data_IF_244558050837
#
_entry.id   IF_244558050837
#
_cell.length_a   1.000
_cell.length_b   1.000
_cell.length_c   1.000
_cell.angle_alpha   90.00
_cell.angle_beta   90.00
_cell.angle_gamma   90.00
#
_symmetry.space_group_name_H-M   'P 1'
#
loop_
_entity.id
_entity.type
_entity.pdbx_description
1 polymer ?
#
# COMPACT_ATOMS: atom_id res chain seq x y z
N UNK A 1 -2.51 -9.63 54.08
CA UNK A 1 -1.81 -8.96 53.25
C UNK A 1 -3.24 -8.94 52.15
N UNK A 2 -3.62 -7.93 50.88
CA UNK A 2 -3.82 -7.40 50.13
C UNK A 2 -3.63 -8.43 48.85
N UNK A 3 -4.20 -9.25 48.48
CA UNK A 3 -4.03 -9.39 46.75
C UNK A 3 -3.65 -8.59 45.79
N UNK A 4 -2.80 -8.61 45.41
CA UNK A 4 -2.55 -7.86 43.81
C UNK A 4 -2.77 -8.82 42.61
N UNK A 5 -2.52 -7.89 41.27
CA UNK A 5 -2.79 -8.76 40.01
C UNK A 5 -1.00 -9.41 39.67
N UNK A 6 -0.25 -9.21 40.53
CA UNK A 6 1.00 -10.32 40.70
C UNK A 6 0.94 -11.01 41.51
N UNK A 7 0.80 -10.87 42.83
CA UNK A 7 1.14 -11.43 43.87
C UNK A 7 -0.39 -11.65 44.57
N UNK A 8 -0.74 -13.11 45.37
CA UNK A 8 -2.38 -13.52 45.95
C UNK A 8 -1.90 -12.52 47.45
N UNK A 9 -2.87 -12.80 47.89
CA UNK A 9 -3.26 -11.80 49.29
C UNK A 9 -3.14 -12.65 50.28
N UNK A 10 -3.42 -12.67 51.50
CA UNK A 10 -3.49 -13.88 52.59
C UNK A 10 -4.25 -12.85 53.56
N UNK A 11 -5.25 -13.19 54.58
CA UNK A 11 -5.88 -12.78 55.46
C UNK A 11 -4.96 -12.60 56.77
N UNK A 12 -5.88 -11.65 57.66
CA UNK A 12 -5.39 -11.15 58.59
C UNK A 12 -5.49 -12.12 59.71
N UNK A 13 -3.91 -12.82 60.42
CA UNK A 13 -4.52 -13.57 61.19
C UNK A 13 -3.65 -13.26 63.28
N UNK A 14 -4.07 -14.01 63.68
CA UNK A 14 -3.48 -13.79 64.98
C UNK A 14 -2.40 -14.47 65.43
N UNK A 15 -1.05 -14.79 66.58
CA UNK A 15 -0.18 -15.52 66.96
C UNK A 15 -0.27 -15.24 68.13
N UNK A 16 -0.36 -16.44 68.71
CA UNK A 16 -0.17 -16.45 70.55
C UNK A 16 0.58 -16.47 71.04
N UNK A 17 1.75 -15.63 71.46
CA UNK A 17 3.13 -15.46 71.91
C UNK A 17 3.56 -16.42 72.93
N UNK A 18 2.23 -16.84 73.84
CA UNK A 18 2.64 -18.05 74.47
C UNK A 18 2.55 -19.40 74.05
N UNK A 19 1.87 -19.84 73.36
CA UNK A 19 2.02 -20.67 72.95
C UNK A 19 2.14 -21.40 71.32
N UNK A 20 2.73 -20.02 70.37
CA UNK A 20 2.88 -19.66 69.65
C UNK A 20 2.10 -20.15 68.06
N UNK A 21 0.71 -20.93 68.33
CA UNK A 21 0.09 -20.93 67.52
C UNK A 21 -0.92 -19.80 67.11
N UNK A 22 -1.79 -20.21 65.64
CA UNK A 22 -1.98 -18.93 64.88
C UNK A 22 -3.75 -19.10 65.00
N UNK A 23 -4.41 -17.92 64.83
CA UNK A 23 -5.67 -18.04 65.03
C UNK A 23 -6.43 -16.94 64.26
N UNK A 24 -7.76 -17.48 63.59
CA UNK A 24 -8.57 -16.58 62.96
C UNK A 24 -8.87 -15.15 63.45
N UNK A 25 -9.10 -15.72 64.88
CA UNK A 25 -9.42 -14.31 65.36
C UNK A 25 -9.03 -13.91 67.11
N UNK A 26 -9.13 -12.89 67.69
CA UNK A 26 -8.31 -12.01 67.97
C UNK A 26 -8.23 -12.61 69.71
N UNK A 27 -9.33 -13.48 70.05
CA UNK A 27 -10.07 -14.03 71.38
C UNK A 27 -9.22 -15.46 71.45
N UNK A 28 -8.63 -16.16 70.02
CA UNK A 28 -7.84 -17.25 70.04
C UNK A 28 -8.81 -18.25 70.02
N UNK A 29 -10.32 -17.88 69.92
CA UNK A 29 -11.10 -19.37 69.51
C UNK A 29 -11.17 -20.41 68.46
N UNK A 30 -10.65 -19.91 67.70
CA UNK A 30 -10.52 -20.54 65.85
C UNK A 30 -9.27 -21.09 65.51
N UNK A 31 -8.46 -22.10 65.85
CA UNK A 31 -7.21 -21.74 65.40
C UNK A 31 -6.77 -22.87 64.10
N UNK A 32 -5.74 -21.84 63.84
CA UNK A 32 -5.44 -22.20 62.19
C UNK A 32 -4.16 -23.22 62.24
N UNK A 33 -4.81 -24.53 61.79
CA UNK A 33 -3.69 -25.88 62.36
C UNK A 33 -2.96 -26.00 60.88
N UNK A 34 -3.71 -25.21 59.53
CA UNK A 34 -2.51 -25.34 58.31
C UNK A 34 -2.04 -23.94 57.87
N UNK A 35 -1.51 -23.21 58.42
CA UNK A 35 -1.05 -21.03 58.35
C UNK A 35 -0.86 -21.30 56.70
N UNK A 36 -0.42 -22.25 56.03
CA UNK A 36 0.46 -22.30 54.69
C UNK A 36 -0.97 -22.16 53.41
N UNK A 37 -2.00 -23.21 53.75
CA UNK A 37 -3.20 -23.12 53.06
C UNK A 37 -4.65 -22.09 53.33
N UNK A 38 -4.25 -21.86 54.68
CA UNK A 38 -5.66 -20.96 55.37
C UNK A 38 -5.34 -19.24 54.67
N UNK A 39 -6.76 -18.85 54.39
CA UNK A 39 -6.83 -17.39 54.30
C UNK A 39 -5.91 -16.76 53.01
N UNK A 40 -5.80 -17.83 52.41
CA UNK A 40 -4.98 -17.27 50.85
C UNK A 40 -6.09 -16.71 49.61
N UNK A 41 -5.73 -15.61 49.46
CA UNK A 41 -6.64 -14.61 48.48
C UNK A 41 -6.25 -14.51 47.09
N UNK A 42 -7.10 -15.12 46.33
CA UNK A 42 -6.01 -15.33 45.07
C UNK A 42 -5.63 -13.95 44.20
N UNK A 43 -4.79 -14.02 43.51
CA UNK A 43 -4.25 -12.59 42.44
C UNK A 43 -5.81 -11.89 41.84
N UNK A 44 -5.58 -11.01 41.95
CA UNK A 44 -6.66 -10.04 41.34
C UNK A 44 -6.28 -10.16 39.64
N UNK A 45 -7.26 -10.04 38.87
CA UNK A 45 -7.84 -9.95 37.17
C UNK A 45 -6.54 -8.58 36.74
N UNK A 46 -5.99 -8.61 36.03
CA UNK A 46 -5.05 -7.58 35.11
C UNK A 46 -6.01 -6.77 34.92
N UNK A 47 -5.83 -5.37 35.07
CA UNK A 47 -6.42 -4.19 34.34
C UNK A 47 -5.83 -3.97 33.68
N UNK A 48 -6.44 -4.32 31.99
CA UNK A 48 -5.74 -4.26 30.82
C UNK A 48 -6.00 -3.09 30.43
N UNK A 49 -4.48 -2.20 29.76
CA UNK A 49 -4.86 -0.66 28.75
C UNK A 49 -4.14 -1.26 27.52
N UNK A 50 -4.06 -0.40 26.24
CA UNK A 50 -3.55 -0.70 24.97
C UNK A 50 -2.73 0.24 24.16
N UNK A 51 -1.75 -0.21 23.87
CA UNK A 51 -0.87 0.87 23.36
C UNK A 51 -1.25 0.25 21.75
N UNK A 52 -1.03 1.28 21.14
CA UNK A 52 -0.88 0.94 19.55
C UNK A 52 0.59 1.84 18.51
N UNK A 53 1.06 1.19 17.78
CA UNK A 53 1.97 1.36 17.50
C UNK A 53 1.80 1.85 15.91
N UNK A 54 1.49 2.00 14.88
CA UNK A 54 0.67 2.26 13.20
C UNK A 54 1.94 1.62 12.85
N UNK A 55 1.16 0.63 11.65
CA UNK A 55 2.29 0.61 10.36
C UNK A 55 2.02 1.30 9.84
N UNK A 56 3.25 1.03 9.27
CA UNK A 56 3.96 2.38 7.52
C UNK A 56 3.80 1.35 6.02
N UNK A 57 3.97 2.05 5.33
CA UNK A 57 4.93 0.77 3.91
C UNK A 57 5.97 0.41 4.02
N UNK A 58 6.96 0.61 4.85
CA UNK A 58 8.29 0.44 5.27
C UNK A 58 8.22 -0.42 6.67
N UNK A 59 7.77 -0.31 7.92
CA UNK A 59 7.61 -0.86 8.86
C UNK A 59 6.34 -1.09 9.71
N UNK A 60 6.63 -2.72 9.76
CA UNK A 60 5.28 -2.95 10.78
C UNK A 60 5.02 -2.34 12.07
N UNK A 61 3.91 -2.14 12.50
CA UNK A 61 3.21 -1.72 13.85
C UNK A 61 3.03 -3.12 14.67
N UNK A 62 2.33 -2.47 16.14
CA UNK A 62 2.59 -3.25 16.83
C UNK A 62 1.62 -2.85 17.76
N UNK A 63 0.28 -3.42 18.46
CA UNK A 63 -0.55 -3.16 19.39
C UNK A 63 0.15 -4.32 20.58
N UNK A 64 0.06 -3.47 22.09
CA UNK A 64 0.69 -4.05 22.90
C UNK A 64 -0.68 -3.26 23.96
N UNK A 65 -0.97 -5.17 24.59
CA UNK A 65 -2.12 -4.78 25.67
C UNK A 65 -1.36 -5.04 26.89
N UNK A 66 -1.25 -4.24 27.72
CA UNK A 66 -0.13 -4.30 29.22
C UNK A 66 -1.18 -4.07 30.41
N UNK A 67 -0.79 -4.45 31.74
CA UNK A 67 -1.63 -3.87 32.98
C UNK A 67 -1.25 -2.64 33.01
N UNK A 68 -2.44 -1.74 33.59
CA UNK A 68 -1.71 -0.89 33.71
C UNK A 68 -1.39 -0.12 35.40
N UNK A 69 -1.56 -1.46 36.27
CA UNK A 69 -1.20 -1.27 37.60
C UNK A 69 0.23 -1.92 37.60
N UNK A 70 0.60 -3.07 37.27
CA UNK A 70 1.83 -3.54 37.47
C UNK A 70 2.25 -3.18 36.15
N UNK A 71 2.29 -2.94 35.05
CA UNK A 71 3.31 -2.56 34.01
C UNK A 71 3.64 -3.85 33.14
N UNK A 72 3.17 -5.05 33.90
CA UNK A 72 3.61 -6.37 32.79
C UNK A 72 2.77 -6.34 31.47
N UNK A 73 3.38 -6.75 30.41
CA UNK A 73 2.98 -6.44 28.80
C UNK A 73 2.14 -8.15 28.93
N UNK A 74 1.31 -7.92 28.74
CA UNK A 74 -0.05 -9.14 28.48
C UNK A 74 0.01 -9.75 27.49
N UNK A 75 0.24 -9.21 26.21
CA UNK A 75 0.27 -9.91 24.93
C UNK A 75 0.71 -8.60 24.06
N UNK A 76 1.33 -9.33 22.72
CA UNK A 76 1.39 -8.25 22.02
C UNK A 76 1.29 -8.51 20.07
N UNK A 77 0.20 -7.94 19.48
CA UNK A 77 -0.04 -8.26 18.03
C UNK A 77 0.76 -7.60 17.27
N UNK A 78 1.57 -7.87 16.29
CA UNK A 78 1.57 -7.20 15.20
C UNK A 78 0.70 -6.68 13.74
N UNK A 79 1.19 -5.16 13.85
CA UNK A 79 0.22 -4.27 12.57
C UNK A 79 1.20 -4.87 11.39
N UNK A 80 0.95 -6.14 10.37
CA UNK A 80 1.83 -6.06 9.33
C UNK A 80 1.63 -4.90 8.40
N UNK A 81 2.76 -4.22 7.98
CA UNK A 81 3.47 -3.16 6.98
C UNK A 81 2.40 -3.19 5.80
N UNK A 82 2.01 -1.81 4.96
CA UNK A 82 1.32 -1.97 3.72
C UNK A 82 2.38 -2.40 2.69
N UNK A 83 3.02 -3.06 2.28
CA UNK A 83 3.84 -3.75 1.58
C UNK A 83 3.78 -3.90 0.17
N UNK A 84 2.36 -4.23 -0.48
CA UNK A 84 1.96 -4.06 -1.95
C UNK A 84 1.29 -2.51 -2.06
N UNK A 85 1.75 -1.71 -2.90
CA UNK A 85 0.74 -0.48 -3.30
C UNK A 85 1.11 -0.21 -4.48
N UNK A 86 -0.44 -0.38 -5.51
CA UNK A 86 -0.04 -0.52 -6.75
C UNK A 86 -0.98 0.09 -7.31
N UNK A 87 -1.48 0.61 -8.79
CA UNK A 87 -2.04 0.93 -9.43
C UNK A 87 -2.53 0.03 -10.40
N UNK A 88 -4.11 -0.67 -10.47
CA UNK A 88 -4.36 -1.54 -11.48
C UNK A 88 -3.94 -1.32 -12.65
N UNK A 89 -3.77 -0.11 -13.14
CA UNK A 89 -2.90 0.29 -14.66
C UNK A 89 -2.18 1.45 -14.71
N UNK A 90 -1.36 1.69 -14.88
CA UNK A 90 -0.16 2.64 -15.26
C UNK A 90 -0.27 3.34 -16.48
N UNK A 91 -0.54 3.11 -17.35
CA UNK A 91 -0.91 3.73 -18.72
C UNK A 91 -2.14 3.24 -19.34
N UNK A 92 -2.92 4.61 -19.69
CA UNK A 92 -4.42 4.47 -20.09
C UNK A 92 -4.25 5.18 -21.08
N UNK A 93 -5.36 4.98 -22.09
CA UNK A 93 -5.52 5.58 -23.29
C UNK A 93 -6.45 7.02 -23.15
N UNK A 94 -6.03 8.25 -23.82
CA UNK A 94 -7.30 9.13 -23.81
C UNK A 94 -8.57 8.91 -24.27
N UNK A 95 -9.74 8.89 -23.03
CA UNK A 95 -11.40 8.81 -23.75
C UNK A 95 -12.34 10.35 -23.64
N UNK A 96 -11.26 11.08 -22.96
CA UNK A 96 -12.21 12.39 -23.28
C UNK A 96 -12.93 12.57 -21.96
N UNK A 97 -12.92 11.38 -20.82
CA UNK A 97 -13.57 11.74 -19.55
C UNK A 97 -12.57 11.72 -18.44
N UNK A 98 -12.96 11.93 -17.01
CA UNK A 98 -12.00 11.84 -16.22
C UNK A 98 -11.72 10.48 -15.58
N UNK A 99 -10.45 9.95 -15.76
CA UNK A 99 -9.60 8.83 -15.70
C UNK A 99 -9.24 8.62 -14.14
N UNK A 100 -9.49 7.60 -13.41
CA UNK A 100 -9.25 7.36 -11.79
C UNK A 100 -8.83 5.85 -11.69
N UNK A 101 -7.56 5.02 -12.08
CA UNK A 101 -7.20 4.09 -11.81
C UNK A 101 -7.17 3.55 -10.58
N UNK A 102 -8.03 2.45 -10.22
CA UNK A 102 -8.17 1.74 -8.94
C UNK A 102 -6.66 1.57 -8.49
N UNK A 103 -7.16 2.31 -7.28
CA UNK A 103 -5.55 1.63 -6.40
C UNK A 103 -6.03 0.44 -5.09
N UNK A 104 -4.57 -0.66 -5.49
CA UNK A 104 -4.70 -1.85 -5.02
C UNK A 104 -3.96 -1.62 -3.44
N UNK A 105 -4.40 -1.77 -2.38
CA UNK A 105 -2.92 -1.89 -1.18
C UNK A 105 -3.62 -3.05 -0.76
N UNK A 106 -2.09 -3.65 -0.32
CA UNK A 106 -2.14 -5.43 0.60
C UNK A 106 -0.68 -4.98 1.64
N UNK A 107 -0.87 -5.98 3.00
CA UNK A 107 -0.46 -5.77 3.81
C UNK A 107 0.83 -6.83 3.52
N UNK A 108 2.19 -7.38 4.30
CA UNK A 108 2.68 -8.07 4.07
C UNK A 108 2.42 -9.46 3.93
N UNK A 109 1.43 -9.90 4.53
CA UNK A 109 0.65 -11.22 4.66
C UNK A 109 -0.44 -11.20 3.43
N UNK A 110 -0.34 -10.16 2.32
CA UNK A 110 -0.85 -10.26 1.22
C UNK A 110 -2.65 -10.16 1.70
N UNK A 111 -3.45 -9.57 2.60
CA UNK A 111 -4.65 -8.90 2.67
C UNK A 111 -4.68 -7.91 2.14
N UNK A 112 -5.86 -7.63 1.59
CA UNK A 112 -6.30 -6.72 0.95
C UNK A 112 -6.35 -5.25 2.52
N UNK A 113 -5.68 -4.36 1.95
CA UNK A 113 -6.49 -3.23 2.90
C UNK A 113 -7.50 -2.55 2.66
N UNK A 114 -8.84 -2.00 3.55
CA UNK A 114 -9.51 -1.47 2.83
C UNK A 114 -10.04 0.16 2.83
N UNK A 115 -10.08 0.53 1.50
CA UNK A 115 -10.21 2.24 1.53
C UNK A 115 -11.19 2.74 2.03
N UNK A 116 -11.21 4.11 2.60
CA UNK A 116 -11.67 4.85 3.80
C UNK A 116 -11.81 4.00 5.16
N UNK A 117 -10.94 3.25 5.83
CA UNK A 117 -10.79 2.15 6.48
C UNK A 117 -9.33 2.52 7.15
N UNK A 118 -8.48 1.92 6.21
CA UNK A 118 -6.97 1.94 6.70
C UNK A 118 -6.39 2.62 5.30
N UNK A 119 -7.02 3.41 4.61
CA UNK A 119 -6.23 4.50 3.87
C UNK A 119 -7.51 5.24 3.12
N UNK A 120 -7.09 6.69 2.00
CA UNK A 120 -7.81 7.64 1.71
C UNK A 120 -7.14 7.54 0.09
N UNK A 121 -7.51 7.80 -0.58
CA UNK A 121 -6.68 8.00 -2.17
C UNK A 121 -7.56 9.39 -2.71
N UNK A 122 -6.37 10.59 -3.18
CA UNK A 122 -6.64 11.44 -3.99
C UNK A 122 -6.05 11.74 -5.00
N UNK A 123 -6.28 12.32 -6.27
CA UNK A 123 -5.87 12.33 -7.34
C UNK A 123 -5.66 13.79 -7.94
N UNK A 124 -4.68 13.59 -8.42
CA UNK A 124 -4.46 15.61 -8.81
C UNK A 124 -5.43 15.64 -10.20
N UNK A 125 -5.22 17.40 -10.30
CA UNK A 125 -6.86 17.49 -10.93
C UNK A 125 -6.07 17.67 -12.33
N UNK A 126 -6.93 17.76 -13.38
CA UNK A 126 -6.50 17.22 -15.17
C UNK A 126 -6.77 16.24 -14.98
N UNK A 127 -6.94 15.41 -15.01
CA UNK A 127 -7.03 14.03 -15.44
C UNK A 127 -8.10 13.75 -16.69
N UNK A 128 -8.53 14.46 -17.46
CA UNK A 128 -9.40 14.12 -18.11
C UNK A 128 -8.76 14.40 -19.85
N UNK A 129 -7.56 14.87 -19.28
CA UNK A 129 -6.29 15.10 -20.59
C UNK A 129 -4.96 14.39 -20.60
N UNK A 130 -4.12 14.53 -21.63
CA UNK A 130 -2.94 13.55 -21.32
C UNK A 130 -1.81 13.88 -20.91
N UNK A 131 -1.25 13.20 -20.14
CA UNK A 131 -0.30 13.83 -19.19
C UNK A 131 -0.22 12.45 -18.14
N UNK A 132 1.03 13.03 -17.36
CA UNK A 132 0.85 12.07 -16.17
C UNK A 132 0.69 12.72 -14.98
N UNK A 133 0.09 12.29 -14.21
CA UNK A 133 -0.89 12.34 -13.17
C UNK A 133 -0.64 11.38 -11.98
N UNK A 134 -0.59 12.21 -10.66
CA UNK A 134 -0.05 11.45 -9.31
C UNK A 134 -1.51 11.54 -8.18
N UNK A 135 -0.72 10.00 -7.73
CA UNK A 135 -2.24 9.71 -6.97
C UNK A 135 -1.51 9.67 -5.62
N UNK A 136 -2.28 10.32 -4.73
CA UNK A 136 -1.56 10.22 -3.14
C UNK A 136 -2.29 9.40 -2.57
N UNK A 137 -1.79 8.55 -1.71
CA UNK A 137 -2.08 7.98 -0.50
C UNK A 137 -1.99 7.65 0.20
N UNK A 138 -3.23 8.17 1.34
CA UNK A 138 -2.53 8.54 3.00
C UNK A 138 -3.68 7.58 3.08
N UNK A 139 -2.17 7.12 4.70
CA UNK A 139 -2.17 5.83 5.63
C UNK A 139 -3.13 6.40 7.08
N UNK A 140 -4.35 5.53 7.32
CA UNK A 140 -5.19 5.87 8.30
C UNK A 140 -5.54 4.90 9.37
N UNK A 141 -6.41 4.46 10.42
CA UNK A 141 -6.54 4.06 11.48
C UNK A 141 -5.37 2.81 11.85
N UNK A 142 -5.29 1.62 12.26
CA UNK A 142 -3.85 1.18 12.70
C UNK A 142 -2.62 1.21 11.78
N UNK A 143 -2.80 2.38 10.25
CA UNK A 143 -1.49 2.41 9.32
C UNK A 143 -1.21 4.26 9.36
N UNK A 144 -0.29 4.34 9.24
CA UNK A 144 0.19 5.49 8.58
C UNK A 144 0.99 5.53 7.85
N UNK A 145 1.62 7.20 7.27
CA UNK A 145 2.10 7.74 6.31
C UNK A 145 1.85 7.75 5.03
N UNK A 146 2.53 7.87 4.41
CA UNK A 146 1.68 8.49 2.33
C UNK A 146 2.55 7.48 1.62
N UNK A 147 2.20 7.35 0.40
CA UNK A 147 2.72 6.86 -0.66
C UNK A 147 2.35 7.74 -2.29
N UNK A 148 2.82 8.22 -2.92
CA UNK A 148 2.36 8.25 -4.06
C UNK A 148 2.86 7.91 -5.00
N UNK A 149 1.86 7.73 -6.05
CA UNK A 149 2.56 6.63 -7.31
C UNK A 149 1.94 8.01 -8.71
N UNK A 150 1.98 7.01 -9.95
CA UNK A 150 2.07 7.72 -10.95
C UNK A 150 1.17 6.83 -12.20
N UNK A 151 0.62 7.29 -12.53
CA UNK A 151 -0.33 6.88 -14.28
C UNK A 151 -0.18 7.99 -15.21
N UNK A 152 -0.02 7.60 -16.02
CA UNK A 152 -0.47 8.45 -17.64
C UNK A 152 -1.31 8.15 -18.42
N UNK A 153 -1.81 9.54 -19.19
CA UNK A 153 -3.09 9.18 -19.87
C UNK A 153 -2.23 9.75 -21.49
N UNK A 154 -2.09 8.90 -22.56
CA UNK A 154 -1.62 8.67 -23.41
C UNK A 154 -2.50 9.40 -24.47
N UNK A 155 -1.78 9.58 -25.70
CA UNK A 155 -3.15 10.26 -26.70
C UNK A 155 -3.53 9.04 -27.23
N UNK A 156 -4.76 9.19 -28.23
CA UNK A 156 -5.16 8.03 -28.76
C UNK A 156 -4.14 7.70 -29.76
N UNK A 157 -4.28 6.39 -30.15
CA UNK A 157 -3.08 5.78 -30.99
C UNK A 157 -3.85 6.36 -32.56
N UNK A 158 -2.95 6.56 -33.71
CA UNK A 158 -3.41 6.76 -35.41
C UNK A 158 -2.90 4.93 -35.86
N UNK A 159 -3.51 5.26 -37.16
CA UNK A 159 -3.41 3.58 -37.97
C UNK A 159 -2.63 4.48 -39.25
N UNK A 160 -1.81 3.38 -40.37
CA UNK A 160 -1.49 3.59 -41.49
C UNK A 160 -2.79 3.50 -42.34
N UNK A 161 -3.07 4.77 -43.10
CA UNK A 161 -3.96 4.68 -44.17
C UNK A 161 -3.19 4.17 -45.63
N UNK A 162 -2.23 4.95 -46.19
CA UNK A 162 -1.31 4.38 -46.81
C UNK A 162 0.21 3.87 -46.59
N UNK A 163 0.61 3.59 -47.25
CA UNK A 163 2.66 2.76 -47.45
C UNK A 163 2.80 2.87 -48.71
N UNK A 164 3.37 3.85 -49.66
CA UNK A 164 3.60 3.39 -50.73
C UNK A 164 5.18 3.79 -50.89
N UNK A 165 6.06 2.39 -51.58
CA UNK A 165 7.23 2.35 -51.81
C UNK A 165 7.77 2.82 -52.88
N UNK A 166 8.86 3.15 -52.75
CA UNK A 166 9.61 3.78 -54.33
C UNK A 166 11.04 3.32 -54.12
N UNK A 167 11.49 3.95 -55.50
CA UNK A 167 13.18 3.41 -55.27
C UNK A 167 13.95 4.02 -54.50
N UNK A 168 14.37 3.26 -53.12
CA UNK A 168 15.00 3.51 -51.85
C UNK A 168 14.28 4.68 -51.13
N UNK A 169 12.69 4.53 -51.44
CA UNK A 169 12.06 5.58 -50.47
C UNK A 169 10.60 4.97 -50.35
N UNK A 170 9.91 5.49 -49.23
CA UNK A 170 8.61 5.30 -49.59
C UNK A 170 8.08 6.45 -48.64
N UNK A 171 6.54 6.61 -48.71
CA UNK A 171 5.50 7.66 -48.38
C UNK A 171 4.69 6.85 -47.44
N UNK A 172 4.59 7.53 -46.30
CA UNK A 172 3.53 6.47 -45.30
C UNK A 172 2.71 7.79 -45.27
N UNK A 173 1.32 7.47 -45.18
CA UNK A 173 0.11 8.43 -44.80
C UNK A 173 -0.20 8.16 -43.36
N UNK A 174 -1.39 8.67 -42.61
CA UNK A 174 -1.98 8.11 -41.31
C UNK A 174 -2.98 9.03 -41.00
N UNK A 175 -3.57 8.25 -40.43
CA UNK A 175 -5.41 9.13 -39.88
C UNK A 175 -4.97 10.11 -39.17
N UNK A 176 -5.52 11.37 -38.86
CA UNK A 176 -5.49 12.61 -38.40
C UNK A 176 -5.66 11.88 -36.95
N UNK A 177 -5.12 12.40 -35.48
CA UNK A 177 -5.42 12.63 -34.35
C UNK A 177 -5.70 13.83 -33.93
N UNK A 178 -7.25 14.71 -34.30
CA UNK A 178 -7.21 16.23 -33.71
C UNK A 178 -7.26 16.73 -32.25
N UNK A 179 -7.24 15.88 -31.18
CA UNK A 179 -7.90 16.09 -29.82
C UNK A 179 -6.37 15.22 -29.15
N UNK A 180 -6.09 16.27 -27.98
CA UNK A 180 -4.72 15.65 -27.51
C UNK A 180 -3.34 15.10 -27.76
N UNK A 181 -3.55 15.57 -29.24
CA UNK A 181 -2.80 15.03 -30.14
C UNK A 181 -1.82 16.22 -30.61
N UNK A 182 -0.41 16.56 -30.82
CA UNK A 182 0.76 17.56 -31.09
C UNK A 182 1.29 17.04 -32.06
N UNK A 183 1.86 16.17 -32.79
CA UNK A 183 2.36 15.40 -33.39
C UNK A 183 2.61 14.12 -33.66
N UNK A 184 3.17 13.64 -34.12
CA UNK A 184 3.55 11.71 -34.68
C UNK A 184 4.98 12.08 -34.38
N UNK A 185 5.37 10.36 -34.24
CA UNK A 185 6.42 9.72 -34.32
C UNK A 185 6.18 8.38 -35.48
N UNK A 186 6.94 8.51 -36.61
CA UNK A 186 7.43 7.33 -37.51
C UNK A 186 8.49 6.92 -37.59
N UNK A 187 7.98 5.57 -37.15
CA UNK A 187 9.12 4.26 -36.97
C UNK A 187 9.46 3.53 -38.14
N UNK A 188 10.70 3.44 -38.43
CA UNK A 188 10.66 2.24 -39.61
C UNK A 188 12.20 1.53 -39.34
N UNK A 189 12.05 0.51 -40.00
CA UNK A 189 13.21 -0.86 -39.36
C UNK A 189 13.34 -1.65 -40.44
N UNK A 190 14.32 -2.22 -40.91
CA UNK A 190 14.08 -3.50 -40.98
C UNK A 190 13.85 -4.75 -40.69
N UNK A 191 13.63 -4.67 -39.51
CA UNK A 191 13.61 -5.78 -38.49
C UNK A 191 12.08 -5.62 -38.12
N UNK A 192 11.24 -6.63 -38.09
CA UNK A 192 9.36 -6.94 -37.63
C UNK A 192 9.60 -6.83 -36.31
N UNK A 193 10.59 -7.00 -35.66
CA UNK A 193 10.48 -6.67 -34.22
C UNK A 193 11.03 -5.00 -33.58
N UNK A 194 11.19 -4.33 -34.70
CA UNK A 194 11.80 -2.67 -34.78
C UNK A 194 13.02 -2.61 -33.84
N UNK A 195 13.84 -3.52 -33.77
CA UNK A 195 15.17 -3.46 -33.24
C UNK A 195 16.16 -2.31 -34.47
N UNK A 196 17.06 -1.51 -33.68
CA UNK A 196 17.22 -0.31 -34.01
C UNK A 196 16.66 0.37 -35.19
N UNK A 197 15.29 0.64 -35.02
CA UNK A 197 14.60 1.23 -35.77
C UNK A 197 15.01 2.69 -35.31
N UNK A 198 15.28 3.77 -36.96
CA UNK A 198 15.18 4.82 -36.69
C UNK A 198 13.78 5.78 -36.83
N UNK A 199 13.63 6.71 -35.99
CA UNK A 199 12.22 7.62 -35.33
C UNK A 199 12.49 8.61 -36.31
N UNK A 200 11.38 9.25 -36.73
CA UNK A 200 11.49 10.48 -37.68
C UNK A 200 10.65 11.11 -36.99
N UNK A 201 10.50 12.23 -36.09
CA UNK A 201 9.19 12.92 -35.54
C UNK A 201 8.84 14.37 -36.51
N UNK A 202 7.20 14.37 -36.26
CA UNK A 202 6.45 15.22 -36.84
C UNK A 202 6.18 16.16 -36.16
N UNK A 203 6.19 17.48 -35.86
CA UNK A 203 5.75 17.93 -34.71
C UNK A 203 4.16 18.73 -34.82
N UNK A 204 4.13 18.94 -35.94
CA UNK A 204 2.32 19.05 -36.13
C UNK A 204 1.29 17.92 -36.63
N UNK A 205 0.39 17.95 -35.61
CA UNK A 205 -1.14 16.83 -35.48
C UNK A 205 -1.52 17.52 -37.15
N UNK A 206 -1.63 18.61 -37.79
CA UNK A 206 -2.23 18.28 -38.97
C UNK A 206 -1.12 17.79 -40.17
N UNK A 207 -0.06 17.18 -39.88
CA UNK A 207 0.91 16.93 -40.83
C UNK A 207 0.52 15.34 -40.86
N UNK A 208 -0.21 14.47 -41.71
CA UNK A 208 -0.72 13.25 -41.99
C UNK A 208 0.22 12.44 -42.55
N UNK A 209 1.26 12.48 -43.64
CA UNK A 209 1.97 11.90 -44.23
C UNK A 209 3.41 12.59 -43.98
N UNK A 210 4.57 11.35 -44.46
CA UNK A 210 5.79 11.87 -44.40
C UNK A 210 6.20 10.80 -45.60
N UNK A 211 7.23 11.77 -46.21
CA UNK A 211 8.43 10.83 -47.36
C UNK A 211 9.37 10.07 -46.04
N UNK A 212 10.22 9.18 -46.04
CA UNK A 212 11.39 8.65 -46.02
C UNK A 212 12.23 8.32 -47.44
N UNK A 213 13.87 8.89 -47.41
CA UNK A 213 14.42 8.71 -48.49
C UNK A 213 15.52 7.91 -47.74
N UNK A 214 16.59 8.04 -49.16
CA UNK A 214 17.68 7.35 -48.57
C UNK A 214 17.78 5.84 -47.80
N UNK A 215 17.62 5.50 -48.00
CA UNK A 215 16.99 3.77 -48.10
C UNK A 215 17.69 3.00 -48.45
N UNK A 216 18.02 1.47 -48.27
CA UNK A 216 18.65 0.83 -48.86
C UNK A 216 17.65 0.32 -49.68
N UNK A 217 18.45 -0.06 -51.16
CA UNK A 217 17.21 -1.10 -51.82
C UNK A 217 17.13 -2.05 -51.58
N UNK A 218 16.21 -3.09 -51.97
CA UNK A 218 15.69 -4.33 -52.20
C UNK A 218 16.09 -4.81 -51.01
N UNK A 219 15.44 -4.15 -49.96
CA UNK A 219 15.00 -3.63 -48.10
C UNK A 219 13.59 -4.18 -47.91
N UNK A 220 13.03 -5.26 -46.77
CA UNK A 220 12.05 -5.04 -46.92
C UNK A 220 12.08 -3.98 -45.52
N UNK A 221 11.02 -3.13 -45.21
CA UNK A 221 11.22 -1.81 -44.30
C UNK A 221 9.42 -2.17 -43.21
N UNK A 222 10.05 -2.63 -41.88
CA UNK A 222 8.56 -2.55 -41.25
C UNK A 222 8.28 -0.77 -40.97
N UNK A 223 7.11 -0.57 -40.84
CA UNK A 223 6.72 0.94 -40.65
C UNK A 223 5.37 1.55 -39.54
N UNK A 224 5.54 2.13 -38.69
CA UNK A 224 5.21 2.41 -38.00
C UNK A 224 4.76 3.75 -37.74
N UNK A 225 3.46 4.57 -37.13
CA UNK A 225 3.33 5.71 -36.68
C UNK A 225 2.30 5.52 -35.27
N UNK A 226 2.84 6.57 -34.16
CA UNK A 226 2.29 6.75 -33.10
C UNK A 226 2.77 7.97 -32.43
#
# INVERSE_FOLDING_TARGET
KAATCTDGGKEAYYKCEGCGKFYEDVLGTKEITDLASWGNIAKIAHTTKQTVTKATPTANGKIVNYCSVCKKTLSTTVIPKASSIKLKATSLTYNGKVITPKVIVKDRTGKTLVKNTDYTVSYAKGRKYVGKYAVKITFKGKYSGTKTLYFTIKPKATSISSLKAGSKKFTVKWKKQATQTTGYQVQYSASSKFSKAKTVTVGKNTTVSKKISKLSGKKKYYVRVR
#
